data_IF_459075864617
#
_entry.id   IF_459075864617
#
_cell.length_a   1.000
_cell.length_b   1.000
_cell.length_c   1.000
_cell.angle_alpha   90.00
_cell.angle_beta   90.00
_cell.angle_gamma   90.00
#
_symmetry.space_group_name_H-M   'P 1'
#
loop_
_entity.id
_entity.type
_entity.pdbx_description
1 polymer ?
#
# COMPACT_ATOMS: atom_id res chain seq x y z
N UNK A 1 7.00 -34.89 0.82
CA UNK A 1 7.78 -33.42 0.68
C UNK A 1 7.76 -32.94 1.98
N UNK A 2 8.55 -32.59 2.51
CA UNK A 2 8.54 -31.61 4.11
C UNK A 2 8.03 -30.35 3.88
N UNK A 3 6.52 -29.93 3.88
CA UNK A 3 6.39 -28.53 4.26
C UNK A 3 6.86 -27.51 4.67
N UNK A 4 7.80 -28.10 5.72
CA UNK A 4 8.73 -26.97 6.19
C UNK A 4 9.53 -26.46 5.80
N UNK A 5 10.46 -27.48 4.78
CA UNK A 5 11.16 -26.99 4.17
C UNK A 5 11.03 -25.81 3.10
N UNK A 6 9.70 -25.87 2.18
CA UNK A 6 8.93 -24.90 1.40
C UNK A 6 9.08 -23.68 2.24
N UNK A 7 8.29 -23.57 3.00
CA UNK A 7 8.55 -22.39 4.15
C UNK A 7 9.26 -21.76 4.75
N UNK A 8 10.49 -22.96 4.50
CA UNK A 8 11.76 -21.97 5.21
C UNK A 8 12.41 -21.36 3.67
N UNK A 9 12.50 -22.15 2.89
CA UNK A 9 12.76 -21.20 1.52
C UNK A 9 11.93 -19.75 1.07
N UNK A 10 10.91 -19.80 1.40
CA UNK A 10 10.18 -18.80 1.27
C UNK A 10 10.27 -17.61 2.46
N UNK A 11 10.72 -17.98 3.45
CA UNK A 11 11.27 -17.13 4.71
C UNK A 11 12.23 -16.16 3.85
N UNK A 12 13.02 -16.97 3.45
CA UNK A 12 14.55 -16.72 3.12
C UNK A 12 14.29 -15.66 1.34
N UNK A 13 13.49 -16.16 0.74
CA UNK A 13 13.35 -15.05 -0.73
C UNK A 13 13.05 -13.90 -0.36
N UNK A 14 11.95 -13.94 0.59
CA UNK A 14 11.41 -12.19 0.12
C UNK A 14 11.54 -11.44 1.35
N UNK A 15 12.28 -11.93 2.05
CA UNK A 15 13.04 -10.90 3.75
C UNK A 15 14.20 -10.25 3.05
N UNK A 16 14.58 -10.30 2.05
CA UNK A 16 16.09 -9.93 1.23
C UNK A 16 16.13 -9.32 -0.24
N UNK A 17 15.28 -8.98 -0.80
CA UNK A 17 15.11 -8.52 -1.51
C UNK A 17 15.50 -8.75 -2.95
N UNK A 18 15.74 -9.95 -3.71
CA UNK A 18 16.47 -10.56 -4.56
C UNK A 18 16.01 -9.82 -5.71
N UNK A 19 16.65 -9.47 -6.65
CA UNK A 19 15.96 -8.89 -8.10
C UNK A 19 16.09 -10.10 -8.80
N UNK A 20 15.92 -10.12 -10.33
CA UNK A 20 15.54 -10.87 -11.37
C UNK A 20 16.52 -11.39 -11.34
N UNK A 21 18.04 -11.35 -11.33
CA UNK A 21 18.51 -12.13 -12.00
C UNK A 21 19.60 -13.08 -10.63
N UNK A 22 19.29 -12.88 -9.15
CA UNK A 22 19.36 -13.54 -8.51
C UNK A 22 18.20 -14.13 -8.15
N UNK A 23 17.31 -14.47 -8.54
CA UNK A 23 16.30 -15.46 -8.85
C UNK A 23 16.20 -16.60 -9.89
N UNK A 24 17.13 -15.94 -11.22
CA UNK A 24 17.82 -16.53 -11.65
C UNK A 24 18.51 -18.01 -11.66
N UNK A 25 19.89 -17.36 -10.82
CA UNK A 25 20.69 -17.87 -9.75
C UNK A 25 19.74 -19.18 -9.12
N UNK A 26 18.77 -18.47 -8.18
CA UNK A 26 18.20 -19.10 -7.47
C UNK A 26 17.48 -20.79 -7.80
N UNK A 27 16.47 -20.20 -8.92
CA UNK A 27 15.49 -21.19 -9.46
C UNK A 27 16.50 -22.57 -10.45
N UNK A 28 17.37 -22.05 -10.86
CA UNK A 28 18.99 -23.37 -11.17
C UNK A 28 19.55 -23.84 -9.64
N UNK A 29 19.50 -23.35 -8.67
CA UNK A 29 19.84 -23.78 -7.86
C UNK A 29 18.90 -24.79 -7.02
N UNK A 30 17.19 -24.41 -7.17
CA UNK A 30 16.61 -25.25 -6.51
C UNK A 30 15.28 -25.30 -7.50
N UNK A 31 15.37 -25.99 -8.22
CA UNK A 31 14.53 -26.40 -9.58
C UNK A 31 12.82 -26.85 -8.94
N UNK A 32 13.02 -27.52 -8.32
CA UNK A 32 11.74 -28.37 -7.71
C UNK A 32 10.93 -27.28 -6.68
N UNK A 33 12.04 -26.33 -6.09
CA UNK A 33 11.07 -25.47 -5.54
C UNK A 33 10.73 -23.72 -6.26
N UNK A 34 10.77 -23.88 -7.49
CA UNK A 34 10.79 -23.07 -8.13
C UNK A 34 9.13 -23.62 -9.23
N UNK A 35 9.70 -24.57 -9.86
CA UNK A 35 8.29 -25.47 -10.01
C UNK A 35 7.03 -25.73 -9.48
N UNK A 36 7.35 -25.70 -7.78
CA UNK A 36 6.12 -25.77 -7.20
C UNK A 36 5.51 -24.58 -7.09
N UNK A 37 6.66 -23.06 -6.88
CA UNK A 37 6.05 -21.67 -6.52
C UNK A 37 5.32 -21.35 -8.20
N UNK A 38 5.44 -22.02 -9.40
CA UNK A 38 5.16 -21.63 -10.85
C UNK A 38 3.75 -22.18 -10.48
N UNK A 39 3.52 -23.29 -10.05
CA UNK A 39 2.21 -24.21 -10.10
C UNK A 39 1.78 -23.08 -8.98
N UNK A 40 1.55 -23.08 -7.91
CA UNK A 40 0.89 -22.54 -6.58
C UNK A 40 0.73 -20.98 -7.27
N UNK A 41 1.61 -20.37 -7.79
CA UNK A 41 0.95 -19.18 -8.56
C UNK A 41 0.06 -18.90 -9.88
N UNK A 42 0.56 -19.80 -10.62
CA UNK A 42 -0.10 -20.46 -11.95
C UNK A 42 -1.65 -20.84 -11.61
N UNK A 43 -1.88 -21.91 -10.45
CA UNK A 43 -3.09 -22.28 -10.57
C UNK A 43 -3.89 -21.35 -9.57
N UNK A 44 -2.93 -20.57 -8.61
CA UNK A 44 -3.96 -19.15 -8.33
C UNK A 44 -4.57 -18.10 -9.46
N UNK A 45 -3.91 -18.09 -10.54
CA UNK A 45 -3.87 -16.70 -11.28
C UNK A 45 -5.45 -17.36 -11.95
N UNK A 46 -5.21 -19.16 -12.72
CA UNK A 46 -6.46 -19.43 -12.90
C UNK A 46 -7.87 -19.78 -12.19
N UNK A 47 -7.85 -20.09 -10.67
CA UNK A 47 -8.78 -20.02 -10.14
C UNK A 47 -9.63 -18.34 -9.85
N UNK A 48 -8.86 -17.60 -9.87
CA UNK A 48 -9.06 -16.21 -9.44
C UNK A 48 -9.56 -15.64 -11.03
N UNK A 49 -8.95 -15.81 -12.44
CA UNK A 49 -9.80 -15.57 -13.07
C UNK A 49 -10.91 -16.72 -13.89
N UNK A 50 -10.85 -17.84 -13.40
CA UNK A 50 -12.06 -18.92 -13.25
C UNK A 50 -13.27 -18.00 -12.85
N UNK A 51 -13.22 -17.80 -11.33
CA UNK A 51 -14.31 -17.42 -10.17
C UNK A 51 -14.48 -16.37 -11.03
N UNK A 52 -13.91 -15.17 -11.70
CA UNK A 52 -14.27 -14.11 -12.33
C UNK A 52 -15.60 -13.76 -13.26
N UNK A 53 -14.62 -14.71 -14.24
CA UNK A 53 -15.92 -15.53 -15.45
C UNK A 53 -17.00 -15.90 -14.99
N UNK A 54 -17.14 -16.89 -13.83
CA UNK A 54 -18.24 -17.66 -13.64
C UNK A 54 -19.55 -16.81 -12.77
N UNK A 55 -19.06 -16.29 -12.60
CA UNK A 55 -19.44 -15.09 -11.59
C UNK A 55 -19.95 -13.45 -12.36
N UNK A 56 -19.22 -13.21 -13.81
CA UNK A 56 -19.63 -11.97 -14.23
C UNK A 56 -19.32 -10.87 -13.89
N UNK A 57 -18.10 -11.01 -13.11
CA UNK A 57 -17.68 -9.75 -12.53
C UNK A 57 -15.76 -9.59 -12.58
N UNK A 58 -15.38 -8.56 -12.32
CA UNK A 58 -14.52 -8.21 -12.13
C UNK A 58 -13.96 -8.67 -11.25
N UNK A 59 -12.45 -8.89 -11.73
CA UNK A 59 -11.56 -9.95 -10.04
C UNK A 59 -11.01 -9.24 -9.56
N UNK A 60 -11.61 -8.12 -9.07
CA UNK A 60 -11.39 -6.98 -7.44
C UNK A 60 -12.51 -7.24 -6.70
N UNK A 61 -13.73 -7.48 -7.74
CA UNK A 61 -15.21 -7.99 -7.12
C UNK A 61 -15.39 -9.12 -6.60
N UNK A 62 -14.39 -10.39 -7.18
CA UNK A 62 -15.10 -11.50 -6.58
C UNK A 62 -14.57 -11.66 -5.24
N UNK A 63 -15.47 -12.30 -4.16
CA UNK A 63 -15.63 -13.10 -2.70
C UNK A 63 -14.48 -13.94 -2.52
N UNK A 64 -13.40 -14.30 -1.64
CA UNK A 64 -12.83 -14.82 -1.05
C UNK A 64 -14.00 -16.21 -0.84
N UNK A 65 -14.50 -16.34 -0.59
CA UNK A 65 -16.01 -17.27 -0.80
C UNK A 65 -15.79 -18.36 -1.84
N UNK A 66 -16.55 -16.92 -2.68
CA UNK A 66 -16.27 -17.71 -4.77
C UNK A 66 -15.08 -18.37 -5.24
N UNK A 67 -13.58 -17.56 -4.57
CA UNK A 67 -12.40 -18.23 -4.40
C UNK A 67 -12.48 -19.45 -3.92
N UNK A 68 -12.46 -19.67 -2.80
CA UNK A 68 -12.40 -21.42 -2.18
C UNK A 68 -13.57 -21.97 -2.91
N UNK A 69 -14.65 -21.30 -3.08
CA UNK A 69 -15.72 -22.29 -3.91
C UNK A 69 -15.07 -22.90 -5.00
N UNK A 70 -14.35 -22.22 -5.85
CA UNK A 70 -14.26 -22.68 -7.46
C UNK A 70 -12.89 -23.11 -6.81
N UNK A 71 -11.42 -23.23 -6.36
CA UNK A 71 -10.55 -23.73 -5.54
C UNK A 71 -11.07 -25.18 -5.60
N UNK A 72 -12.48 -25.25 -4.99
CA UNK A 72 -12.40 -27.00 -4.14
C UNK A 72 -13.23 -27.56 -5.46
N UNK A 73 -13.67 -26.98 -6.34
CA UNK A 73 -13.61 -27.91 -7.73
C UNK A 73 -13.11 -28.20 -8.46
N UNK A 74 -11.51 -27.66 -8.86
CA UNK A 74 -10.56 -27.04 -9.57
C UNK A 74 -9.88 -28.92 -9.72
N UNK A 75 -9.91 -29.10 -10.73
CA UNK A 75 -9.10 -30.49 -11.47
C UNK A 75 -7.27 -30.49 -11.72
N UNK A 76 -6.90 -31.67 -12.14
CA UNK A 76 -5.19 -30.54 -12.33
C UNK A 76 -5.75 -30.43 -14.20
N UNK A 77 -6.86 -31.28 -14.25
CA UNK A 77 -7.14 -30.90 -15.95
C UNK A 77 -7.67 -29.76 -16.34
N UNK A 78 -7.87 -29.32 -15.53
CA UNK A 78 -8.43 -27.64 -15.38
C UNK A 78 -7.55 -26.82 -15.63
N UNK A 79 -6.28 -27.11 -15.50
CA UNK A 79 -5.04 -26.13 -15.88
C UNK A 79 -4.26 -26.22 -17.06
N UNK A 80 -5.16 -26.98 -18.55
CA UNK A 80 -4.92 -27.39 -19.53
C UNK A 80 -5.00 -25.54 -20.49
N UNK A 81 -3.87 -25.40 -20.99
CA UNK A 81 -4.27 -24.82 -22.20
C UNK A 81 -5.66 -24.61 -22.34
N UNK A 82 -6.37 -25.27 -23.13
CA UNK A 82 -7.31 -25.79 -23.89
C UNK A 82 -8.83 -25.62 -22.54
N UNK A 83 -8.19 -25.61 -21.50
CA UNK A 83 -9.94 -25.66 -20.59
C UNK A 83 -9.92 -23.91 -19.91
N UNK A 84 -8.30 -23.47 -20.62
CA UNK A 84 -8.14 -21.27 -19.91
C UNK A 84 -9.69 -20.97 -20.31
N UNK A 85 -9.87 -20.41 -19.36
CA UNK A 85 -11.61 -18.90 -20.08
C UNK A 85 -10.97 -18.44 -21.35
N UNK A 86 -12.06 -17.56 -21.78
CA UNK A 86 -11.76 -16.79 -22.07
C UNK A 86 -11.55 -15.30 -21.95
N UNK A 87 -10.71 -14.65 -22.37
CA UNK A 87 -10.10 -13.36 -21.21
C UNK A 87 -11.38 -12.98 -20.77
N UNK A 88 -11.49 -12.14 -19.56
CA UNK A 88 -12.38 -12.04 -18.69
C UNK A 88 -12.89 -10.35 -19.77
N UNK A 89 -14.07 -10.45 -19.32
CA UNK A 89 -15.03 -9.03 -19.68
C UNK A 89 -13.77 -7.78 -18.92
N UNK A 90 -13.57 -6.77 -20.15
CA UNK A 90 -12.70 -5.77 -19.39
C UNK A 90 -13.02 -4.29 -18.81
N UNK A 91 -13.21 -4.53 -17.35
CA UNK A 91 -12.88 -3.26 -16.48
C UNK A 91 -12.05 -3.86 -15.26
N UNK A 92 -11.52 -2.90 -15.55
CA UNK A 92 -10.29 -2.91 -14.04
C UNK A 92 -8.76 -3.52 -14.90
N UNK A 93 -8.02 -2.73 -14.90
CA UNK A 93 -6.59 -3.41 -14.85
C UNK A 93 -6.22 -4.55 -13.97
N UNK A 94 -5.80 -5.71 -15.03
CA UNK A 94 -5.45 -7.09 -14.13
C UNK A 94 -4.18 -6.65 -13.61
N UNK A 95 -3.94 -7.28 -11.88
CA UNK A 95 -2.61 -6.55 -11.37
C UNK A 95 -1.68 -7.22 -12.50
N UNK A 96 -0.71 -6.70 -12.88
CA UNK A 96 0.34 -6.83 -13.77
C UNK A 96 0.77 -8.23 -13.35
N UNK A 97 1.00 -9.27 -14.22
CA UNK A 97 1.24 -10.44 -13.58
C UNK A 97 2.49 -11.00 -12.85
N UNK A 98 3.05 -9.82 -12.34
CA UNK A 98 4.59 -9.69 -11.34
C UNK A 98 3.40 -9.27 -9.98
N UNK A 99 2.15 -9.14 -9.72
CA UNK A 99 2.03 -8.94 -8.37
C UNK A 99 0.95 -10.37 -8.27
N UNK A 100 0.93 -10.83 -9.30
CA UNK A 100 -0.07 -12.25 -9.12
C UNK A 100 0.84 -13.36 -7.66
N UNK A 101 1.82 -13.41 -7.48
CA UNK A 101 2.40 -14.44 -6.27
C UNK A 101 2.52 -13.57 -5.30
N UNK A 102 2.36 -12.68 -4.83
CA UNK A 102 2.14 -11.54 -3.82
C UNK A 102 0.72 -11.69 -3.36
N UNK A 103 0.03 -11.00 -4.40
CA UNK A 103 -1.55 -11.59 -4.58
C UNK A 103 -1.67 -13.51 -4.01
N UNK A 104 -1.19 -13.89 -4.17
CA UNK A 104 -1.52 -15.56 -3.66
C UNK A 104 -1.47 -15.63 -2.49
N UNK A 105 -0.24 -15.78 -1.97
CA UNK A 105 -0.13 -15.85 -0.52
C UNK A 105 -1.21 -15.00 0.28
N UNK A 106 -1.18 -13.75 0.03
CA UNK A 106 -2.32 -12.70 1.09
C UNK A 106 -3.05 -12.97 0.54
N UNK A 107 -3.72 -13.72 -0.38
CA UNK A 107 -5.19 -14.73 -0.27
C UNK A 107 -5.55 -15.66 0.00
N UNK A 108 -4.59 -16.81 0.14
CA UNK A 108 -4.43 -17.88 0.75
C UNK A 108 -4.18 -18.07 2.37
N UNK A 109 -3.54 -17.07 2.86
CA UNK A 109 -3.83 -17.13 4.39
C UNK A 109 -4.92 -16.26 4.71
N UNK A 110 -5.44 -15.27 4.00
CA UNK A 110 -6.60 -14.65 4.39
C UNK A 110 -8.08 -15.50 4.34
N UNK A 111 -7.54 -16.65 3.55
CA UNK A 111 -8.86 -17.55 3.29
C UNK A 111 -9.00 -18.20 4.12
N UNK A 112 -7.71 -18.58 4.72
CA UNK A 112 -7.43 -19.25 6.06
C UNK A 112 -8.35 -19.00 7.37
N UNK A 113 -7.72 -17.75 7.63
CA UNK A 113 -7.91 -16.85 8.34
C UNK A 113 -9.38 -15.82 8.48
N UNK A 114 -9.58 -15.74 7.67
CA UNK A 114 -11.23 -14.74 7.10
C UNK A 114 -12.29 -15.46 6.05
N UNK A 115 -12.95 -16.76 5.53
CA UNK A 115 -13.78 -17.23 4.83
C UNK A 115 -14.71 -16.72 4.69
N UNK A 116 -15.13 -15.42 4.79
CA UNK A 116 -16.46 -14.71 4.08
C UNK A 116 -16.78 -14.13 3.07
N UNK A 117 -17.70 -13.44 3.48
CA UNK A 117 -17.93 -12.67 1.92
C UNK A 117 -17.54 -11.32 1.43
N UNK A 118 -15.89 -11.12 1.94
CA UNK A 118 -15.07 -9.87 1.64
C UNK A 118 -14.41 -10.10 0.17
N UNK A 119 -14.28 -9.19 -0.54
CA UNK A 119 -13.63 -9.21 -1.99
C UNK A 119 -12.25 -9.27 -1.81
N UNK A 120 -11.64 -9.49 -3.03
CA UNK A 120 -10.19 -10.03 -3.37
C UNK A 120 -10.01 -8.38 -3.18
N UNK A 121 -10.31 -7.43 -3.37
CA UNK A 121 -9.66 -6.25 -3.55
C UNK A 121 -9.81 -5.67 -2.00
N UNK A 122 -10.77 -5.50 -1.48
CA UNK A 122 -10.35 -5.12 0.20
C UNK A 122 -9.78 -5.75 1.21
N UNK A 123 -9.56 -7.31 0.60
CA UNK A 123 -8.24 -8.23 1.50
C UNK A 123 -7.09 -7.59 0.98
N UNK A 124 -6.88 -7.20 -0.34
CA UNK A 124 -5.64 -6.99 -0.72
C UNK A 124 -5.37 -5.54 -0.38
N UNK A 125 -6.04 -4.74 -0.29
CA UNK A 125 -5.64 -3.30 0.41
C UNK A 125 -5.66 -3.82 2.51
N UNK A 126 -6.28 -4.34 2.79
CA UNK A 126 -6.17 -4.88 4.26
C UNK A 126 -4.65 -5.25 4.12
N UNK A 127 -3.65 -6.03 2.95
CA UNK A 127 -2.77 -6.50 3.34
C UNK A 127 -1.50 -5.52 3.28
N UNK A 128 -1.73 -5.07 2.21
CA UNK A 128 -0.84 -3.64 1.82
C UNK A 128 -0.17 -2.60 2.63
N UNK A 129 -1.51 -2.67 4.06
CA UNK A 129 -1.46 -1.81 4.76
C UNK A 129 -0.85 -2.28 6.43
N UNK A 130 -1.09 -3.11 6.56
CA UNK A 130 -0.76 -3.87 7.59
C UNK A 130 -0.04 -5.19 7.71
N UNK A 131 0.97 -5.53 7.03
CA UNK A 131 1.73 -7.09 6.98
C UNK A 131 2.01 -7.52 7.53
N UNK A 132 2.18 -6.85 9.04
CA UNK A 132 2.48 -7.69 9.91
C UNK A 132 1.25 -8.97 11.01
N UNK A 133 -0.02 -8.05 11.08
CA UNK A 133 -1.37 -8.60 11.21
C UNK A 133 -1.63 -9.37 10.61
N UNK A 134 -1.44 -9.80 8.74
CA UNK A 134 -1.49 -10.83 8.20
C UNK A 134 -0.79 -11.51 7.32
N UNK A 135 0.39 -11.87 7.63
CA UNK A 135 1.94 -12.67 7.47
C UNK A 135 2.35 -12.59 6.64
N UNK A 136 2.84 -11.30 5.54
CA UNK A 136 3.14 -10.86 4.51
C UNK A 136 4.44 -10.14 4.39
N UNK A 137 5.48 -10.36 3.47
CA UNK A 137 7.01 -9.99 4.20
C UNK A 137 7.34 -8.65 3.57
N UNK A 138 7.59 -7.79 4.61
CA UNK A 138 8.96 -6.83 4.82
C UNK A 138 9.39 -6.39 3.83
N UNK A 139 8.63 -5.62 2.47
CA UNK A 139 9.29 -4.39 1.79
C UNK A 139 8.43 -3.28 2.47
N UNK A 140 9.94 -2.53 3.76
CA UNK A 140 9.42 -1.60 4.22
C UNK A 140 8.39 -0.68 4.29
N UNK A 141 7.74 -1.33 5.11
CA UNK A 141 5.98 -0.87 5.03
C UNK A 141 5.74 -0.13 5.45
N UNK A 142 4.52 0.77 5.67
CA UNK A 142 3.78 1.54 6.21
C UNK A 142 4.57 2.10 7.26
N UNK A 143 4.34 1.15 7.93
CA UNK A 143 4.97 1.25 9.37
C UNK A 143 5.99 1.07 10.22
N UNK A 144 7.22 0.66 8.95
CA UNK A 144 8.43 0.81 8.95
C UNK A 144 9.00 2.17 8.60
N UNK A 145 8.33 2.77 7.26
CA UNK A 145 8.60 4.09 6.91
C UNK A 145 7.88 5.19 8.51
N UNK A 146 6.95 4.88 8.42
CA UNK A 146 6.25 5.89 10.35
C UNK A 146 7.33 5.54 11.18
N UNK A 147 8.14 4.41 11.30
CA UNK A 147 9.04 4.55 12.37
C UNK A 147 10.51 5.09 12.29
N UNK A 148 10.93 5.32 10.71
CA UNK A 148 11.87 6.10 9.94
C UNK A 148 11.45 7.70 10.52
N UNK A 149 10.31 8.17 10.25
CA UNK A 149 9.72 9.04 9.83
C UNK A 149 10.19 9.69 11.66
N UNK A 150 9.60 9.19 12.57
CA UNK A 150 10.08 9.07 14.17
C UNK A 150 11.04 9.69 14.59
N UNK A 151 11.91 8.84 14.03
CA UNK A 151 13.44 8.49 14.32
C UNK A 151 13.99 9.79 13.85
N UNK A 152 13.47 10.21 12.48
CA UNK A 152 14.40 11.35 11.75
C UNK A 152 13.79 12.46 12.54
N UNK A 153 12.10 12.92 12.81
CA UNK A 153 12.17 14.07 13.30
C UNK A 153 12.34 14.02 15.29
N UNK A 154 12.73 13.17 15.59
CA UNK A 154 13.45 12.73 17.27
C UNK A 154 15.19 13.37 16.99
N UNK A 155 15.64 13.24 16.06
CA UNK A 155 17.44 13.47 15.46
C UNK A 155 17.10 14.74 15.06
N UNK A 156 16.28 15.47 14.41
CA UNK A 156 15.88 17.42 13.66
C UNK A 156 15.79 17.39 15.59
N UNK A 157 15.03 17.54 16.39
CA UNK A 157 14.98 17.93 17.14
C UNK A 157 16.46 18.15 18.40
N UNK A 158 16.99 16.97 18.48
CA UNK A 158 18.42 17.11 18.95
C UNK A 158 19.52 17.77 18.21
N UNK A 159 19.22 17.83 16.97
CA UNK A 159 20.21 18.62 16.35
C UNK A 159 20.07 20.45 16.82
N UNK A 160 18.54 20.91 16.70
CA UNK A 160 18.13 21.96 16.99
C UNK A 160 18.63 22.40 18.36
N UNK A 161 17.97 21.50 19.35
CA UNK A 161 18.82 21.79 20.78
C UNK A 161 19.64 21.76 21.40
N UNK A 162 20.91 20.67 20.31
CA UNK A 162 22.18 20.88 20.50
C UNK A 162 22.99 21.87 19.68
N UNK A 163 21.91 22.85 19.09
CA UNK A 163 22.63 23.78 18.32
C UNK A 163 23.61 23.30 16.85
N UNK A 164 23.05 22.01 16.52
CA UNK A 164 24.05 21.80 15.84
C UNK A 164 22.87 22.16 14.11
N UNK A 165 22.01 22.35 14.32
CA UNK A 165 21.35 22.65 13.62
C UNK A 165 20.47 24.44 13.90
N UNK A 166 21.19 25.29 13.18
CA UNK A 166 20.72 26.55 12.75
C UNK A 166 19.54 26.92 11.79
N UNK A 167 18.29 27.46 12.30
CA UNK A 167 17.03 27.33 11.21
C UNK A 167 17.61 28.91 10.58
N UNK A 168 17.27 28.54 9.19
CA UNK A 168 17.87 29.80 7.99
C UNK A 168 16.63 30.15 7.95
N UNK A 169 16.75 31.45 7.35
CA UNK A 169 15.67 31.88 6.27
C UNK A 169 15.02 31.15 4.95
N UNK A 170 16.27 30.03 4.70
CA UNK A 170 15.73 28.86 3.69
C UNK A 170 14.91 28.15 4.07
N UNK A 171 15.14 27.73 5.68
CA UNK A 171 14.50 26.66 5.70
C UNK A 171 13.07 27.03 6.24
N UNK A 172 12.92 28.26 6.53
CA UNK A 172 11.08 29.02 6.37
C UNK A 172 10.47 29.04 5.52
N UNK A 173 11.78 29.47 4.25
CA UNK A 173 10.80 29.54 2.85
C UNK A 173 10.35 28.43 2.36
N UNK A 174 11.09 26.80 2.95
CA UNK A 174 11.03 25.63 2.34
C UNK A 174 9.33 24.83 3.11
N UNK A 175 9.63 25.70 4.34
CA UNK A 175 8.45 25.04 4.96
C UNK A 175 7.30 25.93 4.63
N UNK A 176 6.97 27.28 4.99
CA UNK A 176 6.14 28.19 4.04
C UNK A 176 5.22 27.40 2.72
N UNK A 177 6.59 27.19 1.96
CA UNK A 177 6.29 26.06 0.83
C UNK A 177 5.08 24.86 0.94
N UNK A 178 5.37 24.67 1.87
CA UNK A 178 4.71 22.95 2.19
C UNK A 178 3.64 22.92 2.62
N UNK A 179 3.07 24.40 3.27
CA UNK A 179 1.57 24.32 3.74
C UNK A 179 1.49 24.11 4.79
N UNK A 180 2.08 23.11 5.63
CA UNK A 180 1.86 22.31 6.47
C UNK A 180 1.82 23.12 7.67
N UNK A 181 2.49 24.09 7.53
CA UNK A 181 1.82 25.04 8.90
C UNK A 181 0.30 25.83 8.77
N UNK A 182 0.11 25.61 7.64
CA UNK A 182 -1.32 25.82 7.75
C UNK A 182 -2.55 24.90 8.38
N UNK A 183 -4.10 25.42 8.24
CA UNK A 183 -5.11 24.67 8.71
C UNK A 183 -5.59 23.61 6.96
N UNK A 184 -5.72 22.33 7.70
CA UNK A 184 -5.94 21.36 6.74
C UNK A 184 -7.34 21.52 6.16
N UNK A 185 -7.29 21.48 4.60
CA UNK A 185 -8.13 21.87 3.64
C UNK A 185 -8.41 20.23 2.96
N UNK A 186 -9.33 19.83 2.64
CA UNK A 186 -9.70 18.62 1.91
C UNK A 186 -10.46 19.17 0.94
N UNK A 187 -10.04 19.81 -0.40
CA UNK A 187 -10.96 20.19 -1.36
C UNK A 187 -10.72 19.57 -2.16
N UNK A 188 -10.63 18.31 -2.17
CA UNK A 188 -10.50 17.41 -3.46
C UNK A 188 -9.64 15.73 -2.86
N UNK A 189 -10.50 15.21 -3.56
CA UNK A 189 -11.93 15.38 -4.55
C UNK A 189 -13.23 15.90 -3.62
N UNK A 190 -14.37 16.68 -4.30
CA UNK A 190 -15.27 17.07 -3.39
C UNK A 190 -15.87 15.77 -2.51
N UNK A 191 -16.69 15.88 -1.64
CA UNK A 191 -17.71 14.82 -0.96
C UNK A 191 -18.78 14.81 -2.28
N UNK A 192 -19.02 13.61 -2.79
CA UNK A 192 -19.96 13.72 -3.69
C UNK A 192 -21.96 13.18 -3.16
N UNK A 193 -21.70 13.03 -1.86
CA UNK A 193 -23.28 12.86 -1.32
C UNK A 193 -23.19 14.53 -0.70
N UNK A 194 -25.09 15.00 -1.20
CA UNK A 194 -25.07 16.39 -0.27
C UNK A 194 -25.65 15.86 0.89
N UNK A 195 -25.37 16.44 1.91
CA UNK A 195 -25.36 16.14 3.35
C UNK A 195 -24.48 15.89 4.35
N UNK A 196 -23.67 15.59 3.78
CA UNK A 196 -22.17 14.88 4.71
C UNK A 196 -21.38 15.44 5.83
N UNK A 197 -21.33 15.09 6.72
CA UNK A 197 -20.87 15.35 8.23
C UNK A 197 -20.37 16.39 8.77
N UNK A 198 -19.46 17.04 7.72
CA UNK A 198 -18.12 17.89 7.90
C UNK A 198 -17.27 17.53 8.23
N UNK A 199 -17.11 15.77 8.34
CA UNK A 199 -15.61 15.10 8.22
C UNK A 199 -15.36 14.77 6.77
N UNK A 200 -13.87 14.75 6.43
CA UNK A 200 -13.86 14.36 5.44
C UNK A 200 -13.13 12.78 5.42
N UNK A 201 -13.78 12.36 4.02
CA UNK A 201 -13.90 10.90 3.49
C UNK A 201 -12.65 10.12 3.75
N UNK A 202 -12.14 9.48 3.85
CA UNK A 202 -11.09 8.43 3.51
C UNK A 202 -10.63 8.94 2.19
N UNK A 203 -11.06 9.08 1.08
CA UNK A 203 -10.94 9.37 -0.24
C UNK A 203 -9.99 10.56 -0.38
N UNK A 204 -11.03 11.68 0.36
CA UNK A 204 -10.47 12.62 0.50
C UNK A 204 -8.93 12.78 1.18
N UNK A 205 -9.03 11.80 2.53
CA UNK A 205 -7.40 11.92 3.29
C UNK A 205 -6.61 11.31 2.97
N UNK A 206 -7.12 10.22 1.85
CA UNK A 206 -5.82 9.66 0.95
C UNK A 206 -4.94 10.13 0.05
N UNK A 207 -6.00 11.20 -1.00
CA UNK A 207 -5.49 11.96 -1.93
C UNK A 207 -5.08 13.22 -1.30
N UNK A 208 -4.99 13.72 -0.14
CA UNK A 208 -4.08 14.70 0.93
C UNK A 208 -2.84 13.95 0.67
N UNK A 209 -2.85 12.79 1.50
CA UNK A 209 -1.69 11.88 1.95
C UNK A 209 -0.62 11.55 0.64
N UNK A 210 -1.43 11.54 -0.19
CA UNK A 210 -1.26 11.64 -1.67
C UNK A 210 -0.23 12.66 -2.43
N UNK A 211 -0.56 13.59 -2.37
CA UNK A 211 -0.43 15.02 -2.94
C UNK A 211 0.89 15.48 -1.89
N UNK A 212 0.77 15.36 -0.90
CA UNK A 212 1.73 15.33 0.20
C UNK A 212 3.12 14.09 0.03
N UNK A 213 3.11 13.11 -0.24
CA UNK A 213 4.18 12.29 -0.88
C UNK A 213 4.70 12.88 -2.12
N UNK A 214 4.42 14.08 -2.43
CA UNK A 214 4.94 14.31 -3.57
C UNK A 214 5.37 15.86 -3.74
N UNK A 215 4.60 16.24 -2.58
CA UNK A 215 4.51 18.16 -2.45
C UNK A 215 5.96 17.82 -1.84
N UNK A 216 6.35 17.20 -0.59
CA UNK A 216 7.30 17.41 0.76
C UNK A 216 8.94 16.91 0.04
N UNK A 217 8.93 16.37 -0.72
CA UNK A 217 10.24 15.54 -1.70
C UNK A 217 10.49 16.64 -2.36
N UNK A 218 9.37 17.18 -3.30
CA UNK A 218 9.71 18.42 -3.96
C UNK A 218 10.27 19.56 -3.35
N UNK A 219 9.63 20.28 -2.11
CA UNK A 219 10.18 21.23 -1.23
C UNK A 219 11.26 20.92 -0.59
N UNK A 220 11.92 19.82 -0.59
CA UNK A 220 13.21 19.36 0.39
C UNK A 220 14.10 19.47 -0.75
N UNK A 221 13.75 18.99 -2.36
CA UNK A 221 14.87 19.35 -3.08
C UNK A 221 15.65 21.01 -3.33
N UNK A 222 14.51 21.72 -3.19
CA UNK A 222 14.81 23.43 -3.32
C UNK A 222 15.86 23.80 -2.73
N UNK A 223 16.15 22.73 -1.51
CA UNK A 223 17.05 22.98 -0.42
C UNK A 223 18.65 22.84 -0.61
N UNK A 224 19.72 23.97 -0.82
CA UNK A 224 21.05 23.45 -0.97
C UNK A 224 21.30 22.33 0.32
N UNK A 225 22.39 21.86 0.14
CA UNK A 225 23.47 21.06 0.31
C UNK A 225 24.05 22.36 1.72
N UNK A 226 24.44 21.64 3.05
CA UNK A 226 25.49 22.46 3.76
C UNK A 226 26.31 22.61 3.03
N UNK A 227 27.20 23.34 4.04
CA UNK A 227 28.97 23.80 3.52
C UNK A 227 29.78 22.42 3.18
N UNK A 228 29.23 21.41 3.97
CA UNK A 228 29.72 20.36 3.59
C UNK A 228 29.43 19.45 2.79
N UNK A 229 28.40 19.70 2.24
CA UNK A 229 27.42 19.05 1.51
C UNK A 229 26.34 17.55 1.91
N UNK A 230 25.98 18.18 2.89
CA UNK A 230 25.42 17.30 3.81
C UNK A 230 23.96 17.73 3.30
N UNK A 231 23.11 16.72 3.54
CA UNK A 231 21.37 16.82 3.58
C UNK A 231 21.25 17.27 4.64
N UNK A 232 20.30 18.45 4.69
CA UNK A 232 20.13 19.31 5.68
C UNK A 232 18.52 18.21 6.64
N UNK A 233 18.79 18.46 8.15
CA UNK A 233 17.41 18.12 8.84
C UNK A 233 15.94 18.07 8.00
N UNK A 234 16.27 19.41 7.86
CA UNK A 234 14.21 19.60 7.57
C UNK A 234 14.19 18.51 5.98
N UNK A 235 15.52 18.52 5.10
CA UNK A 235 15.03 17.63 3.89
C UNK A 235 15.03 15.91 4.99
N UNK A 236 15.38 16.07 5.39
CA UNK A 236 15.82 14.07 6.29
C UNK A 236 14.09 14.02 6.41
N UNK A 237 13.88 15.50 7.38
CA UNK A 237 11.90 15.29 7.59
C UNK A 237 10.90 15.18 6.58
N UNK A 238 10.87 15.90 5.62
CA UNK A 238 10.33 16.05 4.83
C UNK A 238 10.35 14.82 3.56
N UNK A 239 11.11 14.13 3.42
CA UNK A 239 11.36 13.35 2.75
C UNK A 239 11.41 12.28 3.44
N UNK A 240 11.21 12.09 4.75
CA UNK A 240 10.92 10.93 5.49
C UNK A 240 9.15 11.20 5.84
N UNK A 241 8.63 12.13 6.25
CA UNK A 241 7.21 12.43 5.92
C UNK A 241 6.70 12.07 4.11
N UNK A 242 7.32 12.04 2.97
CA UNK A 242 6.67 11.47 2.18
C UNK A 242 6.36 9.99 2.00
N UNK A 243 7.19 9.02 3.17
CA UNK A 243 6.94 7.56 2.76
C UNK A 243 5.33 7.53 3.30
N UNK A 244 5.23 8.35 4.19
CA UNK A 244 3.26 8.83 4.84
C UNK A 244 2.41 8.43 3.91
N UNK A 245 2.91 8.25 2.65
CA UNK A 245 2.23 8.53 1.03
C UNK A 245 1.71 7.17 0.69
N UNK A 246 0.39 6.95 0.12
CA UNK A 246 -0.24 5.66 -0.35
C UNK A 246 -1.07 6.20 -1.76
N UNK A 247 0.07 6.10 -2.75
CA UNK A 247 -0.70 6.68 -4.03
C UNK A 247 -1.29 5.42 -4.72
N UNK A 248 -0.83 4.24 -4.59
CA UNK A 248 -1.71 3.39 -5.21
C UNK A 248 -2.82 2.80 -4.68
N UNK A 249 -2.93 2.74 -3.15
CA UNK A 249 -4.44 2.88 -2.78
C UNK A 249 -5.46 4.03 -3.04
N UNK A 250 -4.54 4.96 -3.20
CA UNK A 250 -5.33 5.96 -3.49
C UNK A 250 -5.73 6.25 -4.97
N UNK A 251 -5.62 5.38 -5.99
CA UNK A 251 -5.86 5.69 -7.44
C UNK A 251 -6.79 4.02 -7.50
N UNK A 252 -6.49 3.13 -6.63
CA UNK A 252 -7.07 1.78 -6.73
C UNK A 252 -8.75 1.99 -6.10
N UNK A 253 -8.55 2.91 -5.05
CA UNK A 253 -9.66 3.54 -4.73
C UNK A 253 -10.71 4.18 -5.36
N UNK A 254 -10.12 5.32 -6.11
CA UNK A 254 -10.80 5.91 -6.88
C UNK A 254 -11.03 5.39 -8.07
N UNK A 255 -10.04 4.06 -8.55
CA UNK A 255 -10.99 3.09 -9.46
C UNK A 255 -12.14 2.44 -9.28
N UNK A 256 -12.13 2.22 -8.26
CA UNK A 256 -13.33 1.53 -7.53
C UNK A 256 -14.55 2.14 -6.87
N UNK A 257 -14.29 3.45 -6.63
CA UNK A 257 -15.32 4.41 -6.41
C UNK A 257 -16.24 4.54 -8.11
N UNK A 258 -15.10 5.44 -8.77
CA UNK A 258 -15.70 5.79 -10.37
C UNK A 258 -16.61 4.88 -10.88
N UNK A 259 -16.32 3.56 -10.41
CA UNK A 259 -17.65 2.02 -11.02
C UNK A 259 -18.46 2.12 -10.64
N UNK A 260 -19.02 2.60 -9.29
CA UNK A 260 -20.18 2.05 -8.48
C UNK A 260 -20.77 3.78 -8.37
N UNK A 261 -22.02 3.53 -7.91
CA UNK A 261 -23.08 4.42 -7.98
C UNK A 261 -23.74 4.70 -6.27
N UNK A 262 -22.89 4.62 -5.12
CA UNK A 262 -23.70 4.16 -4.06
C UNK A 262 -24.00 5.63 -3.35
N UNK A 263 -24.88 4.83 -2.57
CA UNK A 263 -26.37 5.43 -1.92
C UNK A 263 -25.64 6.29 -1.19
N UNK A 264 -24.47 6.50 -0.27
CA UNK A 264 -23.56 7.27 0.39
C UNK A 264 -22.44 6.79 0.62
N UNK A 265 -21.39 7.80 0.76
CA UNK A 265 -19.83 7.78 1.22
C UNK A 265 -19.55 7.19 2.03
N UNK A 266 -20.23 6.88 2.98
CA UNK A 266 -20.28 5.76 4.52
C UNK A 266 -20.56 4.89 4.01
N UNK A 267 -21.38 4.28 3.73
CA UNK A 267 -21.51 2.80 3.53
C UNK A 267 -20.79 2.36 2.86
N UNK A 268 -20.53 2.96 1.51
CA UNK A 268 -19.49 2.50 0.36
C UNK A 268 -17.99 2.52 0.84
N UNK A 269 -17.44 3.49 2.16
CA UNK A 269 -16.17 3.02 2.70
C UNK A 269 -16.38 1.99 3.63
N UNK A 270 -17.94 1.82 4.62
CA UNK A 270 -18.07 0.29 5.35
C UNK A 270 -17.56 -0.75 4.52
N UNK A 271 -18.27 -0.63 3.38
CA UNK A 271 -18.33 -2.09 2.34
C UNK A 271 -16.90 -2.23 2.11
N UNK A 272 -16.44 -1.08 1.21
CA UNK A 272 -15.09 -1.23 0.77
C UNK A 272 -13.57 -0.79 1.42
N UNK A 273 -13.73 -0.05 1.85
CA UNK A 273 -12.32 0.48 3.21
C UNK A 273 -12.30 -0.12 4.46
N UNK A 274 -11.01 -1.48 4.14
CA UNK A 274 -10.52 -2.06 5.61
C UNK A 274 -10.68 -1.34 6.58
N UNK A 275 -10.52 -1.78 7.54
CA UNK A 275 -10.66 -0.79 9.46
C UNK A 275 -9.14 -1.10 9.67
N UNK A 276 -8.30 -1.55 8.51
CA UNK A 276 -6.69 -1.48 8.66
C UNK A 276 -6.42 -0.11 7.94
N UNK A 277 -6.80 -0.07 6.71
CA UNK A 277 -6.60 0.97 5.88
C UNK A 277 -7.39 2.07 6.51
N UNK A 278 -7.94 2.14 7.41
CA UNK A 278 -8.89 3.76 7.79
C UNK A 278 -8.06 4.05 9.28
N UNK A 279 -7.43 2.93 9.64
CA UNK A 279 -6.36 3.18 11.28
C UNK A 279 -4.82 3.92 10.61
N UNK A 280 -4.67 3.30 9.21
CA UNK A 280 -3.30 3.67 8.93
C UNK A 280 -3.05 4.72 8.73
N UNK A 281 -4.40 5.36 7.57
CA UNK A 281 -4.49 6.62 7.35
C UNK A 281 -4.73 7.65 8.68
N UNK A 282 -5.70 7.39 9.47
CA UNK A 282 -5.44 7.73 10.63
C UNK A 282 -3.88 8.23 11.43
N UNK A 283 -3.62 6.91 11.50
CA UNK A 283 -1.88 7.27 12.52
C UNK A 283 -0.74 8.14 11.61
N UNK A 284 -1.24 8.08 10.33
CA UNK A 284 0.14 8.86 8.57
C UNK A 284 -0.46 10.18 9.33
N UNK A 285 -2.02 10.40 9.79
CA UNK A 285 -2.09 12.40 9.76
C UNK A 285 -2.02 12.54 10.74
N UNK A 286 -1.90 11.68 11.85
CA UNK A 286 -1.22 11.99 13.42
C UNK A 286 0.34 12.24 13.24
N UNK A 287 1.28 11.61 12.42
CA UNK A 287 2.39 12.07 11.78
C UNK A 287 2.74 12.65 11.23
N UNK A 288 1.78 13.22 10.28
CA UNK A 288 2.04 14.42 9.65
C UNK A 288 1.84 15.82 10.46
N UNK A 289 0.76 15.73 11.73
CA UNK A 289 0.47 16.63 12.45
C UNK A 289 1.50 16.86 13.69
N UNK A 290 2.05 15.73 13.40
CA UNK A 290 3.57 15.99 14.40
C UNK A 290 4.72 16.61 13.86
N UNK A 291 4.67 16.36 12.61
CA UNK A 291 5.68 17.27 11.55
C UNK A 291 5.34 18.75 11.57
N UNK A 292 3.82 18.85 11.40
CA UNK A 292 3.34 20.12 11.17
C UNK A 292 3.46 20.68 12.66
N UNK A 293 3.48 20.19 13.78
CA UNK A 293 3.73 21.08 14.86
C UNK A 293 5.15 21.20 15.05
N UNK A 294 6.14 20.29 14.97
CA UNK A 294 7.55 20.61 14.88
C UNK A 294 7.99 22.06 13.83
N UNK A 295 7.38 21.44 12.77
CA UNK A 295 7.90 23.13 11.71
C UNK A 295 7.25 24.22 12.13
N UNK A 296 5.93 24.16 12.70
CA UNK A 296 5.57 25.33 13.54
C UNK A 296 6.41 26.05 14.66
N UNK A 297 6.92 25.37 15.29
CA UNK A 297 7.90 25.28 16.43
C UNK A 297 9.30 26.04 16.54
N UNK A 298 9.70 25.99 14.83
CA UNK A 298 10.80 26.33 14.33
C UNK A 298 10.86 27.71 13.47
N UNK A 299 9.42 27.82 12.94
CA UNK A 299 9.09 28.82 12.06
C UNK A 299 8.97 30.40 13.15
N UNK A 300 8.72 29.89 14.68
CA UNK A 300 8.00 30.61 15.29
C UNK A 300 8.74 32.28 15.57
#
# INVERSE_FOLDING_TARGET
MDRAATLHAWHVYYRLGMDSQARQAHGSAHPDADRDWMWETSFLAVVLWRTAAEHDRPLDAVTLADILATCARMTPADLSEDRLPPPAPRVGQFPPARHVPRVAEGVMTLLRQHPGERTLAYTLRALRVDPDQFGGPADGGWATGLKVLRSLLETSREWLDDGRWVVTREDRAVIAATGLDRPIAYDYPPSPAPGDSGHPSVLQRLHRLTHLSVALPAAAARMSRDEHGYVRPLHMVLTGAAVLGMPDTAADLDALWAGMDPSSTQDWEREHVPDALRQAIAVSEDALEEVATFLRSITG
#
